data_IF_377582959340
#
_entry.id   IF_377582959340
#
_cell.length_a   1.000
_cell.length_b   1.000
_cell.length_c   1.000
_cell.angle_alpha   90.00
_cell.angle_beta   90.00
_cell.angle_gamma   90.00
#
_symmetry.space_group_name_H-M   'P 1'
#
loop_
_entity.id
_entity.type
_entity.pdbx_description
1 polymer ?
#
# COMPACT_ATOMS: atom_id res chain seq x y z
N UNK A 1 2.74 5.50 -6.06
CA UNK A 1 3.39 5.19 -7.26
C UNK A 1 3.14 6.44 -8.75
N UNK A 2 1.95 6.92 -8.86
CA UNK A 2 1.97 7.66 -10.06
C UNK A 2 2.95 8.70 -10.15
N UNK A 3 3.23 9.50 -8.87
CA UNK A 3 4.75 10.51 -8.53
C UNK A 3 6.07 9.70 -9.02
N UNK A 4 6.40 8.36 -8.54
CA UNK A 4 7.56 7.51 -8.60
C UNK A 4 7.94 6.55 -9.77
N UNK A 5 6.81 6.73 -10.91
CA UNK A 5 7.12 6.53 -11.93
C UNK A 5 7.51 7.20 -13.37
N UNK A 6 7.70 8.88 -12.41
CA UNK A 6 8.31 9.74 -13.23
C UNK A 6 10.04 9.44 -12.71
N UNK A 7 10.33 9.73 -13.92
CA UNK A 7 11.99 9.62 -13.67
C UNK A 7 12.36 10.60 -12.89
N UNK A 8 13.35 10.15 -11.40
CA UNK A 8 13.77 11.22 -10.46
C UNK A 8 14.91 11.32 -11.28
N UNK A 9 15.09 13.31 -11.27
CA UNK A 9 16.04 13.54 -11.61
C UNK A 9 17.35 12.69 -11.18
N UNK A 10 18.55 11.93 -11.76
CA UNK A 10 19.35 11.19 -11.21
C UNK A 10 19.64 9.47 -11.81
N UNK A 11 18.22 9.08 -11.98
CA UNK A 11 18.04 8.02 -12.84
C UNK A 11 19.21 7.24 -13.51
N UNK A 12 19.77 7.85 -14.36
CA UNK A 12 20.43 7.65 -15.46
C UNK A 12 20.13 6.64 -16.47
N UNK A 13 20.98 6.93 -17.40
CA UNK A 13 20.74 5.95 -18.83
C UNK A 13 20.40 4.46 -18.79
N UNK A 14 20.93 3.99 -17.66
CA UNK A 14 20.41 2.39 -17.39
C UNK A 14 19.09 2.12 -16.87
N UNK A 15 18.45 3.46 -16.33
CA UNK A 15 17.53 3.47 -15.38
C UNK A 15 16.41 3.46 -16.99
N UNK A 16 16.22 4.47 -17.72
CA UNK A 16 15.92 4.67 -18.49
C UNK A 16 16.05 3.95 -19.78
N UNK A 17 16.88 3.04 -19.96
CA UNK A 17 16.39 1.76 -21.20
C UNK A 17 15.96 0.90 -20.08
N UNK A 18 15.54 0.45 -19.01
CA UNK A 18 15.00 -0.57 -17.98
C UNK A 18 13.42 -0.09 -17.95
N UNK A 19 13.36 1.23 -17.62
CA UNK A 19 11.69 1.86 -17.66
C UNK A 19 11.28 1.65 -19.05
N UNK A 20 11.75 1.70 -20.06
CA UNK A 20 11.48 2.10 -21.27
C UNK A 20 11.64 0.03 -21.95
N UNK A 21 12.22 -0.91 -21.42
CA UNK A 21 12.00 -2.26 -21.82
C UNK A 21 10.87 -3.04 -20.94
N UNK A 22 10.85 -2.61 -19.83
CA UNK A 22 9.49 -2.72 -19.30
C UNK A 22 8.24 -2.45 -19.67
N UNK A 23 8.13 -1.63 -20.75
CA UNK A 23 7.06 -0.94 -21.41
C UNK A 23 6.52 -2.16 -22.52
N UNK A 24 7.16 -2.56 -23.23
CA UNK A 24 7.69 -3.29 -24.33
C UNK A 24 7.60 -5.07 -23.92
N UNK A 25 7.61 -5.27 -22.86
CA UNK A 25 7.92 -6.80 -22.58
C UNK A 25 6.44 -6.91 -22.24
N UNK A 26 5.68 -7.38 -23.27
CA UNK A 26 4.30 -7.98 -22.39
C UNK A 26 4.24 -9.70 -22.03
N UNK A 27 3.10 -9.72 -21.47
CA UNK A 27 2.83 -11.36 -20.68
C UNK A 27 1.34 -11.41 -20.36
N UNK A 28 0.88 -12.18 -20.40
CA UNK A 28 -0.39 -12.89 -20.20
C UNK A 28 -0.64 -13.11 -18.08
N UNK A 29 -1.12 -12.32 -17.92
CA UNK A 29 -1.20 -12.03 -15.89
C UNK A 29 -3.06 -12.28 -16.01
N UNK A 30 -3.88 -13.29 -15.78
CA UNK A 30 -5.22 -13.48 -15.07
C UNK A 30 -5.63 -13.19 -16.09
N UNK A 31 -5.22 -14.10 -17.56
CA UNK A 31 -6.07 -13.99 -19.56
C UNK A 31 -5.95 -12.46 -19.61
N UNK A 32 -5.35 -11.46 -19.35
CA UNK A 32 -5.40 -10.57 -19.85
C UNK A 32 -3.44 -10.38 -20.49
N UNK A 33 -3.56 -9.79 -21.48
CA UNK A 33 -1.98 -8.88 -22.10
C UNK A 33 -1.99 -8.41 -21.36
N UNK A 34 -0.55 -8.01 -20.27
CA UNK A 34 -0.02 -7.08 -19.99
C UNK A 34 1.20 -6.57 -19.94
N UNK A 35 1.97 -5.53 -19.84
CA UNK A 35 3.20 -5.36 -19.83
C UNK A 35 3.74 -5.00 -18.47
N UNK A 36 4.75 -5.19 -18.10
CA UNK A 36 5.65 -5.69 -17.14
C UNK A 36 5.65 -4.32 -16.36
N UNK A 37 5.66 -2.78 -17.11
CA UNK A 37 5.26 -1.32 -16.25
C UNK A 37 3.66 -1.11 -15.84
N UNK A 38 2.86 -1.80 -16.70
CA UNK A 38 1.67 -1.83 -15.75
C UNK A 38 1.14 -2.76 -15.09
N UNK A 39 1.60 -3.95 -15.26
CA UNK A 39 1.80 -4.80 -13.93
C UNK A 39 1.84 -4.25 -12.68
N UNK A 40 3.52 -3.61 -12.47
CA UNK A 40 4.06 -2.85 -11.40
C UNK A 40 3.07 -1.84 -11.08
N UNK A 41 3.03 -1.17 -11.76
CA UNK A 41 1.64 0.60 -11.72
C UNK A 41 0.70 0.06 -10.80
N UNK A 42 -0.05 -1.14 -11.45
CA UNK A 42 -1.31 -1.44 -11.11
C UNK A 42 -1.30 -2.00 -9.81
N UNK A 43 -0.51 -2.97 -9.20
CA UNK A 43 -0.18 -3.98 -8.08
C UNK A 43 0.56 -2.67 -6.97
N UNK A 44 1.06 -1.37 -7.93
CA UNK A 44 1.60 -0.91 -6.77
C UNK A 44 0.41 0.45 -6.40
N UNK A 45 -0.47 0.85 -7.03
CA UNK A 45 -1.81 1.83 -6.88
C UNK A 45 -2.68 0.45 -6.42
N UNK A 46 -3.05 -0.68 -6.35
CA UNK A 46 -4.11 -1.12 -5.50
C UNK A 46 -3.37 -1.34 -4.12
N UNK A 47 -1.98 -1.74 -3.85
CA UNK A 47 -1.39 -1.68 -2.60
C UNK A 47 -1.90 0.39 -1.73
N UNK A 48 -1.60 1.22 -2.88
CA UNK A 48 -1.50 2.72 -2.58
C UNK A 48 -2.78 2.74 -1.39
N UNK A 49 -3.94 2.66 -2.43
CA UNK A 49 -5.42 2.40 -2.45
C UNK A 49 -5.73 1.59 -1.26
N UNK A 50 -5.19 0.06 -0.74
CA UNK A 50 -5.23 -0.61 0.48
C UNK A 50 -4.82 0.30 1.29
N UNK A 51 -3.94 1.44 1.42
CA UNK A 51 -3.59 2.53 2.73
C UNK A 51 -4.99 3.62 2.81
N UNK A 52 -5.63 3.98 1.75
CA UNK A 52 -6.76 5.08 2.04
C UNK A 52 -7.79 4.83 3.31
N UNK A 53 -8.34 3.54 3.68
CA UNK A 53 -9.33 2.95 4.53
C UNK A 53 -8.07 2.76 5.33
N UNK A 54 -7.00 2.87 5.82
CA UNK A 54 -6.23 2.62 6.86
C UNK A 54 -5.83 4.19 7.25
N UNK A 55 -6.04 5.17 6.83
CA UNK A 55 -5.99 7.37 6.66
C UNK A 55 -6.88 6.88 7.50
N UNK A 56 -8.34 6.69 6.44
CA UNK A 56 -9.46 6.97 7.27
C UNK A 56 -9.99 6.55 8.37
N UNK A 57 -9.42 5.71 8.87
CA UNK A 57 -10.03 4.78 9.59
C UNK A 57 -9.03 5.16 11.13
N UNK A 58 -7.76 6.03 10.57
CA UNK A 58 -7.04 6.57 11.76
C UNK A 58 -7.53 7.67 11.86
N UNK A 59 -7.52 8.60 10.77
CA UNK A 59 -8.74 9.50 10.80
C UNK A 59 -9.90 9.83 11.78
N UNK A 60 -10.63 8.95 11.44
CA UNK A 60 -12.07 8.47 12.25
C UNK A 60 -11.72 8.46 13.75
N UNK A 61 -10.70 7.73 14.03
CA UNK A 61 -10.48 6.78 15.25
C UNK A 61 -9.91 8.01 16.21
N UNK A 62 -9.26 8.63 15.65
CA UNK A 62 -7.71 9.77 16.05
C UNK A 62 -7.68 11.21 15.59
N UNK A 63 -9.24 12.08 15.52
CA UNK A 63 -9.47 13.15 15.29
C UNK A 63 -9.29 13.85 16.24
N UNK A 64 -8.61 15.13 16.22
CA UNK A 64 -8.92 16.30 17.07
C UNK A 64 -9.98 16.87 18.14
N UNK A 65 -10.92 16.35 18.13
CA UNK A 65 -11.71 16.22 18.92
C UNK A 65 -12.47 14.74 19.41
N UNK A 66 -12.21 14.07 20.00
CA UNK A 66 -13.42 12.59 20.31
C UNK A 66 -14.20 12.09 19.43
N UNK A 67 -14.15 11.05 18.76
CA UNK A 67 -15.74 10.63 18.24
C UNK A 67 -16.51 10.41 19.39
N UNK A 68 -17.99 10.56 19.12
CA UNK A 68 -18.81 9.87 19.58
C UNK A 68 -19.10 8.64 19.72
N UNK A 69 -19.04 7.89 20.75
CA UNK A 69 -18.79 6.57 21.11
C UNK A 69 -19.44 5.25 20.25
N UNK A 70 -20.81 5.76 19.74
CA UNK A 70 -21.41 5.21 18.23
C UNK A 70 -20.63 5.17 17.42
N UNK A 71 -19.86 6.20 16.78
CA UNK A 71 -19.45 6.27 15.21
C UNK A 71 -17.89 5.61 15.90
N UNK A 72 -17.27 5.53 16.50
CA UNK A 72 -16.11 4.28 17.26
C UNK A 72 -16.93 3.22 17.16
N UNK A 73 -17.80 2.63 17.49
CA UNK A 73 -18.06 1.48 17.77
C UNK A 73 -18.68 1.18 16.19
N UNK A 74 -19.05 1.55 15.72
CA UNK A 74 -19.58 1.37 14.27
C UNK A 74 -18.52 1.32 13.12
N UNK A 75 -17.24 1.93 13.18
CA UNK A 75 -15.95 2.00 12.49
C UNK A 75 -14.83 0.59 12.80
N UNK A 76 -14.91 0.46 14.14
CA UNK A 76 -14.07 -0.41 14.74
C UNK A 76 -13.85 -1.82 13.97
N UNK A 77 -14.99 -2.46 13.65
CA UNK A 77 -14.58 -3.59 12.39
C UNK A 77 -14.15 -3.73 11.51
N UNK A 78 -14.16 -2.10 10.37
CA UNK A 78 -13.39 -1.58 9.42
C UNK A 78 -12.38 -1.88 9.92
N UNK A 79 -11.75 -1.04 10.59
CA UNK A 79 -10.67 -0.14 11.62
C UNK A 79 -9.32 -1.91 11.51
N UNK A 80 -10.35 -3.14 12.09
CA UNK A 80 -9.66 -4.19 12.83
C UNK A 80 -9.11 -4.97 11.67
N UNK A 81 -10.36 -4.56 10.69
CA UNK A 81 -10.21 -6.08 9.10
C UNK A 81 -9.19 -4.98 8.45
N UNK A 82 -8.82 -3.55 8.63
CA UNK A 82 -7.86 -3.23 7.89
C UNK A 82 -6.48 -3.23 8.26
N UNK A 83 -6.22 -3.38 9.75
CA UNK A 83 -4.97 -3.89 10.24
C UNK A 83 -4.51 -5.26 10.00
N UNK A 84 -5.73 -6.21 9.85
CA UNK A 84 -5.32 -7.27 9.71
C UNK A 84 -5.18 -7.39 8.29
N UNK A 85 -5.81 -7.00 7.77
CA UNK A 85 -5.24 -6.89 5.54
C UNK A 85 -3.91 -6.16 5.92
N UNK A 86 -3.02 -5.02 6.22
CA UNK A 86 -1.90 -4.57 6.07
C UNK A 86 -0.66 -5.63 7.00
N UNK A 87 -1.34 -6.63 7.67
CA UNK A 87 -0.19 -6.84 8.62
C UNK A 87 0.07 -8.13 7.85
N UNK A 88 -1.09 -9.13 7.11
CA UNK A 88 -0.96 -9.93 6.28
C UNK A 88 -0.51 -9.88 4.63
N UNK A 89 -0.15 -7.55 4.35
CA UNK A 89 0.41 -7.54 3.54
C UNK A 89 1.79 -7.36 3.78
N UNK A 90 2.39 -7.06 4.95
CA UNK A 90 3.53 -7.31 5.46
C UNK A 90 4.58 -8.74 5.52
N UNK A 91 3.87 -9.91 5.86
CA UNK A 91 3.65 -10.65 5.68
C UNK A 91 4.38 -11.38 4.13
N UNK A 92 3.53 -11.07 3.45
CA UNK A 92 3.50 -11.23 1.94
C UNK A 92 4.81 -10.11 1.37
N UNK A 93 4.68 -9.40 2.28
CA UNK A 93 5.80 -8.13 1.70
C UNK A 93 7.30 -8.92 1.90
N UNK A 94 7.28 -9.91 2.92
CA UNK A 94 8.57 -10.41 3.58
C UNK A 94 8.79 -11.43 2.59
N UNK A 95 7.83 -12.22 2.25
CA UNK A 95 8.01 -13.27 1.26
C UNK A 95 7.81 -13.43 -0.21
N UNK A 96 7.19 -12.36 -0.60
CA UNK A 96 7.72 -12.38 -2.21
C UNK A 96 8.06 -10.69 -2.75
N UNK A 97 8.34 -9.75 -1.76
CA UNK A 97 8.89 -8.37 -2.39
C UNK A 97 10.30 -8.12 -1.57
N UNK A 98 10.80 -8.92 -0.96
CA UNK A 98 11.90 -8.66 -0.26
C UNK A 98 11.76 -8.02 0.55
N UNK A 99 12.90 -7.72 1.97
CA UNK A 99 13.04 -7.40 3.14
C UNK A 99 11.85 -6.11 3.53
N UNK A 100 12.31 -5.22 2.22
CA UNK A 100 12.39 -3.70 2.53
C UNK A 100 10.51 -3.91 2.81
N UNK A 101 9.45 -4.31 1.87
CA UNK A 101 8.85 -4.18 1.56
C UNK A 101 7.97 -4.94 2.77
N UNK A 102 7.95 -5.69 3.37
CA UNK A 102 8.04 -6.38 4.71
C UNK A 102 7.70 -5.14 5.89
N UNK A 103 9.01 -4.81 6.30
CA UNK A 103 9.49 -3.65 7.33
C UNK A 103 8.46 -2.76 7.22
N UNK A 104 8.53 -1.88 5.66
CA UNK A 104 7.69 -0.58 5.34
C UNK A 104 5.86 -0.86 5.86
N UNK A 105 5.78 -2.19 5.46
CA UNK A 105 3.65 -2.50 5.57
C UNK A 105 3.83 -2.86 7.44
N UNK A 106 4.93 -3.44 7.52
CA UNK A 106 5.05 -3.63 8.81
C UNK A 106 4.60 -2.77 10.15
N UNK A 107 5.67 -1.54 9.78
CA UNK A 107 6.00 -0.45 10.65
C UNK A 107 4.23 0.40 10.51
N UNK A 108 3.68 0.13 9.39
CA UNK A 108 2.26 0.71 9.25
C UNK A 108 1.16 0.09 9.59
N UNK A 109 1.60 -1.45 10.04
CA UNK A 109 0.31 -2.11 10.77
C UNK A 109 0.56 -1.62 12.42
N UNK A 110 2.08 -1.35 12.88
CA UNK A 110 2.10 -1.05 14.09
C UNK A 110 1.67 0.45 14.49
N UNK A 111 1.75 1.38 13.32
CA UNK A 111 0.87 2.66 13.74
C UNK A 111 -0.69 2.62 13.59
N UNK A 112 -0.97 1.58 12.93
CA UNK A 112 -2.13 1.18 13.33
C UNK A 112 -3.02 0.87 14.28
N UNK A 113 -2.51 -0.31 14.66
CA UNK A 113 -2.78 -1.13 15.86
C UNK A 113 -2.49 -0.03 17.36
N UNK A 114 -1.89 1.08 17.29
CA UNK A 114 -0.95 1.78 18.23
C UNK A 114 -2.62 2.77 18.28
N UNK A 115 -3.15 3.45 16.87
CA UNK A 115 -4.37 4.29 16.80
C UNK A 115 -5.67 3.88 17.24
N UNK A 116 -5.68 2.28 17.07
CA UNK A 116 -6.89 1.76 17.44
C UNK A 116 -7.08 1.33 19.05
N UNK A 117 -6.20 0.89 19.38
CA UNK A 117 -6.01 0.75 20.85
C UNK A 117 -6.02 1.71 22.06
N UNK A 118 -5.15 2.71 21.69
CA UNK A 118 -4.97 4.12 22.30
C UNK A 118 -5.76 4.94 22.13
N UNK A 119 -6.73 5.02 20.86
CA UNK A 119 -7.74 6.22 21.02
C UNK A 119 -8.84 5.53 21.76
#
# INVERSE_FOLDING_TARGET
MLGTARTGPRAGAEADRVFRDMQFVHFTWQGADTTWFKFWLGNGLCVSALFLPAIVALWVLGGLGGLDPTVRHATLPIALATLVGIALTSLLGFKYFGPRAGVGFGVITILIGIAIFTA
#
